data_IF_264357540616
#
_entry.id   IF_264357540616
#
_cell.length_a   1.000
_cell.length_b   1.000
_cell.length_c   1.000
_cell.angle_alpha   90.00
_cell.angle_beta   90.00
_cell.angle_gamma   90.00
#
_symmetry.space_group_name_H-M   'P 1'
#
loop_
_entity.id
_entity.type
_entity.pdbx_description
1 polymer ?
#
# COMPACT_ATOMS: atom_id res chain seq x y z
N UNK A 1 2.94 17.70 -0.92
CA UNK A 1 4.06 17.08 0.04
C UNK A 1 4.14 17.19 0.84
N UNK A 2 4.39 18.30 1.77
CA UNK A 2 4.50 17.96 3.03
C UNK A 2 3.38 17.26 4.03
N UNK A 3 2.28 17.02 3.50
CA UNK A 3 1.49 16.18 4.13
C UNK A 3 2.05 14.52 4.19
N UNK A 4 2.45 14.19 3.23
CA UNK A 4 3.18 12.49 3.04
C UNK A 4 4.08 12.54 3.64
N UNK A 5 4.75 13.59 3.70
CA UNK A 5 6.46 13.38 4.53
C UNK A 5 5.75 13.50 6.08
N UNK A 6 5.36 14.64 6.47
CA UNK A 6 4.88 14.34 8.09
C UNK A 6 3.67 13.73 8.25
N UNK A 7 3.20 12.51 7.65
CA UNK A 7 2.58 11.40 8.03
C UNK A 7 2.50 9.90 7.60
N UNK A 8 3.92 9.80 6.63
CA UNK A 8 4.31 8.50 6.01
C UNK A 8 4.99 7.66 7.19
N UNK A 9 4.91 6.74 7.61
CA UNK A 9 5.74 6.14 8.92
C UNK A 9 5.84 4.80 8.12
N UNK A 10 6.96 4.18 8.98
CA UNK A 10 7.30 2.71 8.68
C UNK A 10 6.55 1.84 9.14
N UNK A 11 5.82 2.08 9.89
CA UNK A 11 4.31 1.00 10.34
C UNK A 11 2.94 1.44 9.29
N UNK A 12 3.34 2.71 8.66
CA UNK A 12 2.28 3.21 8.01
C UNK A 12 2.34 4.10 6.58
N UNK A 13 3.03 3.60 5.97
CA UNK A 13 3.55 4.35 5.08
C UNK A 13 2.14 4.45 3.90
N UNK A 14 2.37 6.05 3.07
CA UNK A 14 1.47 6.40 1.83
C UNK A 14 1.74 5.60 0.68
N UNK A 15 0.80 5.04 0.26
CA UNK A 15 1.03 4.96 -1.40
C UNK A 15 0.07 6.00 -2.63
N UNK A 16 1.30 6.10 -3.60
CA UNK A 16 1.17 7.64 -4.38
C UNK A 16 0.55 6.41 -5.40
N UNK A 17 -1.14 6.74 -6.11
CA UNK A 17 -1.66 6.19 -7.02
C UNK A 17 -1.21 7.25 -8.69
N UNK A 18 -1.08 7.16 -9.72
CA UNK A 18 -1.22 7.39 -10.67
C UNK A 18 -2.81 7.67 -10.94
N UNK A 19 -3.27 8.59 -11.16
CA UNK A 19 -4.93 8.68 -11.24
C UNK A 19 -5.25 9.17 -12.32
N UNK A 20 -4.24 9.68 -13.51
CA UNK A 20 -4.76 10.11 -14.94
C UNK A 20 -5.64 8.77 -15.69
N UNK A 21 -5.50 7.50 -15.57
CA UNK A 21 -6.33 6.62 -16.11
C UNK A 21 -7.46 6.01 -15.06
N UNK A 22 -8.33 6.10 -15.10
CA UNK A 22 -9.17 5.84 -13.73
C UNK A 22 -9.13 3.69 -13.54
N UNK A 23 -9.02 3.08 -14.52
CA UNK A 23 -9.15 1.83 -14.54
C UNK A 23 -7.85 1.56 -13.74
N UNK A 24 -6.78 2.16 -14.37
CA UNK A 24 -5.64 1.66 -14.10
C UNK A 24 -5.87 1.71 -12.67
N UNK A 25 -5.53 3.36 -11.96
CA UNK A 25 -5.99 3.62 -10.57
C UNK A 25 -6.64 2.59 -9.70
N UNK A 26 -8.15 2.14 -9.96
CA UNK A 26 -8.76 0.86 -9.37
C UNK A 26 -8.00 0.20 -9.13
N UNK A 27 -6.98 -0.51 -10.32
CA UNK A 27 -6.66 -2.00 -10.15
C UNK A 27 -5.38 -1.65 -9.47
N UNK A 28 -4.36 -0.85 -9.76
CA UNK A 28 -3.71 -0.63 -8.60
C UNK A 28 -3.77 -0.56 -7.01
N UNK A 29 -5.30 0.57 -6.92
CA UNK A 29 -5.33 0.49 -5.24
C UNK A 29 -5.49 -0.79 -4.67
N UNK A 30 -6.27 -1.59 -5.68
CA UNK A 30 -6.64 -2.89 -5.12
C UNK A 30 -5.80 -4.03 -4.78
N UNK A 31 -4.67 -4.05 -6.05
CA UNK A 31 -3.38 -4.86 -5.58
C UNK A 31 -2.82 -4.30 -4.73
N UNK A 32 -2.36 -2.87 -4.27
CA UNK A 32 -1.62 -2.30 -3.26
C UNK A 32 -2.35 -2.60 -1.84
N UNK A 33 -3.66 -2.74 -1.54
CA UNK A 33 -4.44 -3.51 -0.58
C UNK A 33 -4.19 -5.17 -0.48
N UNK A 34 -4.49 -5.90 -1.63
CA UNK A 34 -3.99 -7.40 -1.50
C UNK A 34 -2.51 -7.91 -0.95
N UNK A 35 -1.65 -7.22 -1.75
CA UNK A 35 -0.46 -7.06 -1.69
C UNK A 35 0.08 -7.07 0.15
N UNK A 36 -0.65 -5.74 0.85
CA UNK A 36 0.00 -5.59 2.13
C UNK A 36 -0.41 -6.60 3.00
N UNK A 37 -2.04 -7.21 2.82
CA UNK A 37 -2.35 -8.30 3.98
C UNK A 37 -1.79 -9.48 3.30
N UNK A 38 -1.49 -10.40 2.09
CA UNK A 38 -0.38 -11.06 1.95
C UNK A 38 1.08 -11.04 2.75
N UNK A 39 1.41 -10.06 2.31
CA UNK A 39 2.94 -9.97 2.79
C UNK A 39 2.85 -10.06 4.37
N UNK A 40 1.66 -9.46 4.96
CA UNK A 40 1.20 -9.67 6.64
C UNK A 40 1.55 -11.07 7.02
N UNK A 41 0.31 -11.69 6.10
CA UNK A 41 -0.26 -13.26 6.35
C UNK A 41 1.39 -13.88 6.24
N UNK A 42 1.90 -13.93 5.29
CA UNK A 42 3.37 -14.43 4.71
C UNK A 42 4.74 -14.65 6.11
N UNK A 43 4.36 -12.90 6.64
CA UNK A 43 5.22 -12.43 7.70
C UNK A 43 4.58 -13.43 9.21
N UNK A 44 3.69 -13.43 9.78
CA UNK A 44 2.79 -14.84 10.61
C UNK A 44 2.80 -15.98 10.18
N UNK A 45 3.33 -16.56 8.91
CA UNK A 45 3.64 -17.66 8.29
C UNK A 45 5.16 -18.34 8.92
N UNK A 46 5.74 -17.67 8.73
CA UNK A 46 7.83 -17.69 8.81
C UNK A 46 7.59 -17.15 10.47
N UNK A 47 6.58 -16.83 11.58
CA UNK A 47 7.44 -16.84 13.06
C UNK A 47 6.93 -18.21 13.27
N UNK A 48 5.77 -19.25 12.71
CA UNK A 48 5.35 -20.57 13.40
C UNK A 48 6.46 -21.61 13.13
#
# INVERSE_FOLDING_TARGET
>A
DEMLFRTSSTYAPWTIIESNCKLYARVKALKTVVDAIEQRLKSEKKKS
#
